data_IF_541678254416
#
_entry.id   IF_541678254416
#
_cell.length_a   1.000
_cell.length_b   1.000
_cell.length_c   1.000
_cell.angle_alpha   90.00
_cell.angle_beta   90.00
_cell.angle_gamma   90.00
#
_symmetry.space_group_name_H-M   'P 1'
#
loop_
_entity.id
_entity.type
_entity.pdbx_description
1 polymer ?
#
# COMPACT_ATOMS: atom_id res chain seq x y z
N UNK A 1 1.96 -20.49 5.84
CA UNK A 1 0.43 -19.62 5.15
C UNK A 1 1.56 -18.03 5.78
N UNK A 2 2.02 -17.96 4.66
CA UNK A 2 2.33 -16.42 4.65
C UNK A 2 1.63 -15.89 3.58
N UNK A 3 0.22 -15.23 4.24
CA UNK A 3 -0.61 -14.63 3.67
C UNK A 3 -0.57 -13.30 4.02
N UNK A 4 0.22 -12.36 3.38
CA UNK A 4 0.76 -10.78 3.49
C UNK A 4 0.15 -10.55 3.52
N UNK A 5 -0.94 -9.61 4.53
CA UNK A 5 -2.17 -8.73 4.95
C UNK A 5 -1.89 -7.50 5.16
N UNK A 6 -0.77 -7.62 4.45
CA UNK A 6 -0.02 -5.92 4.18
C UNK A 6 -0.26 -5.57 2.58
N UNK A 7 -0.53 -4.30 2.19
CA UNK A 7 -0.97 -4.08 1.12
C UNK A 7 0.37 -2.49 1.14
N UNK A 8 1.20 -2.95 -0.15
CA UNK A 8 2.55 -1.60 0.15
C UNK A 8 1.90 -0.69 -0.92
N UNK A 9 1.99 0.30 -1.02
CA UNK A 9 1.96 1.42 -1.83
C UNK A 9 2.93 2.59 -1.66
N UNK A 10 3.64 2.90 -2.80
CA UNK A 10 4.72 3.76 -2.61
C UNK A 10 4.19 5.27 -3.03
N UNK A 11 4.43 6.42 -2.11
CA UNK A 11 4.44 7.46 -2.24
C UNK A 11 5.36 8.66 -2.07
N UNK A 12 4.70 10.24 -2.87
CA UNK A 12 6.08 10.91 -2.83
C UNK A 12 6.41 11.79 -1.56
N UNK A 13 5.16 11.51 -0.80
CA UNK A 13 5.20 12.27 0.57
C UNK A 13 4.32 10.93 1.90
N UNK A 14 4.75 11.32 2.73
CA UNK A 14 4.30 10.61 3.61
C UNK A 14 2.79 11.09 4.15
N UNK A 15 2.53 12.34 4.18
CA UNK A 15 1.02 12.90 4.01
C UNK A 15 0.14 12.40 2.83
N UNK A 16 0.50 11.43 1.71
CA UNK A 16 -0.58 10.99 1.36
C UNK A 16 -0.53 9.54 1.45
N UNK A 17 0.08 9.25 2.60
CA UNK A 17 -0.34 7.83 3.09
C UNK A 17 -1.88 8.11 3.83
N UNK A 18 -2.27 8.85 4.78
CA UNK A 18 -3.26 9.35 4.97
C UNK A 18 -4.02 9.44 4.32
N UNK A 19 -3.71 10.31 3.14
CA UNK A 19 -4.99 10.80 2.24
C UNK A 19 -5.86 9.59 1.72
N UNK A 20 -4.53 9.03 1.78
CA UNK A 20 -5.01 7.26 1.00
C UNK A 20 -5.87 6.60 1.91
N UNK A 21 -5.57 6.23 3.12
CA UNK A 21 -6.27 6.08 4.21
C UNK A 21 -7.73 6.80 4.66
N UNK A 22 -8.01 7.95 4.80
CA UNK A 22 -9.05 8.47 4.40
C UNK A 22 -9.91 8.21 3.24
N UNK A 23 -9.39 8.45 2.34
CA UNK A 23 -9.92 8.02 0.69
C UNK A 23 -10.42 6.86 0.64
N UNK A 24 -9.55 6.08 0.90
CA UNK A 24 -10.09 4.09 0.65
C UNK A 24 -10.49 3.76 1.77
N UNK A 25 -10.78 4.15 3.02
CA UNK A 25 -10.76 3.43 3.94
C UNK A 25 -10.05 2.73 4.44
N UNK A 26 -8.69 2.77 4.25
CA UNK A 26 -7.76 1.82 4.33
C UNK A 26 -6.76 2.05 5.30
N UNK A 27 -6.41 0.91 6.37
CA UNK A 27 -6.14 1.01 7.99
C UNK A 27 -4.21 1.26 7.49
N UNK A 28 -3.71 2.50 7.77
CA UNK A 28 -2.19 2.71 7.72
C UNK A 28 -1.69 2.01 8.66
N UNK A 29 -1.08 1.06 8.56
CA UNK A 29 -0.31 0.50 9.36
C UNK A 29 0.95 1.07 9.63
N UNK A 30 1.77 1.23 8.60
CA UNK A 30 3.09 1.54 8.76
C UNK A 30 3.58 3.03 7.53
N UNK A 31 4.12 3.77 7.55
CA UNK A 31 5.25 4.31 6.83
C UNK A 31 6.45 4.49 6.75
N UNK A 32 7.06 3.64 5.71
CA UNK A 32 8.66 3.65 5.53
C UNK A 32 8.93 4.58 4.17
N UNK A 33 10.49 5.59 4.97
CA UNK A 33 11.18 6.12 4.14
C UNK A 33 11.96 5.55 3.15
N UNK A 34 12.23 5.37 1.67
CA UNK A 34 12.46 4.74 0.48
C UNK A 34 13.52 5.53 0.31
N UNK A 35 14.64 4.46 -0.59
CA UNK A 35 15.95 5.29 -1.39
C UNK A 35 15.23 6.08 -2.40
N UNK A 36 14.31 6.11 -2.69
CA UNK A 36 14.01 6.64 -4.09
C UNK A 36 13.60 8.48 -3.97
N UNK A 37 14.17 8.98 -4.93
CA UNK A 37 13.85 10.38 -5.14
C UNK A 37 12.50 10.78 -5.65
N UNK A 38 11.97 10.01 -6.28
CA UNK A 38 10.08 10.14 -6.23
C UNK A 38 9.63 9.93 -5.45
N UNK A 39 9.22 8.30 -5.22
CA UNK A 39 8.55 7.90 -4.40
C UNK A 39 8.99 7.44 -2.88
N UNK A 40 9.63 8.55 -2.22
CA UNK A 40 10.43 9.07 -1.17
C UNK A 40 9.73 7.86 -0.04
N UNK A 41 8.93 7.12 0.02
CA UNK A 41 7.82 6.45 1.01
C UNK A 41 7.06 5.61 0.76
N UNK A 42 6.94 4.18 1.42
CA UNK A 42 6.11 3.41 1.25
C UNK A 42 4.93 3.46 2.38
N UNK A 43 3.98 3.45 2.17
CA UNK A 43 2.54 3.44 3.00
C UNK A 43 2.27 1.85 2.67
N UNK A 44 2.18 1.36 4.29
CA UNK A 44 1.83 -0.41 4.08
C UNK A 44 0.69 0.04 5.32
N UNK A 45 -0.31 -0.74 4.61
CA UNK A 45 -1.92 -0.65 4.97
C UNK A 45 -2.45 -2.18 5.27
N UNK A 46 -3.20 -2.44 5.60
CA UNK A 46 -3.73 -3.44 6.59
C UNK A 46 -4.45 -4.00 5.03
N UNK A 47 -4.46 -5.39 4.29
CA UNK A 47 -5.45 -5.89 3.71
C UNK A 47 -4.85 -6.88 2.54
N UNK A 48 -5.47 -7.34 2.35
CA UNK A 48 -4.51 -8.34 0.99
C UNK A 48 -4.22 -7.56 0.03
N UNK A 49 -2.95 -8.20 -0.43
CA UNK A 49 -2.27 -7.50 -1.66
C UNK A 49 -2.94 -7.77 -2.96
N UNK A 50 -4.08 -7.65 -3.48
CA UNK A 50 -4.36 -7.84 -4.93
C UNK A 50 -3.22 -7.59 -6.00
N UNK A 51 -2.99 -8.76 -6.70
CA UNK A 51 -2.11 -8.86 -7.87
C UNK A 51 -2.57 -8.53 -8.93
N UNK A 52 -1.90 -7.76 -10.02
CA UNK A 52 -2.67 -7.50 -11.22
C UNK A 52 -3.38 -8.86 -12.02
N UNK A 53 -2.51 -9.90 -12.03
CA UNK A 53 -3.05 -11.49 -11.61
C UNK A 53 -4.13 -12.19 -11.15
N UNK A 54 -4.59 -11.46 -10.00
CA UNK A 54 -5.88 -11.98 -9.13
C UNK A 54 -7.16 -11.38 -9.99
N UNK A 55 -6.81 -10.02 -10.84
CA UNK A 55 -8.40 -9.69 -11.50
C UNK A 55 -8.67 -10.12 -12.83
N UNK A 56 -7.21 -11.21 -13.43
CA UNK A 56 -7.11 -11.33 -14.86
C UNK A 56 -7.84 -12.64 -15.31
N UNK A 57 -7.62 -13.75 -14.08
CA UNK A 57 -8.52 -15.02 -14.13
C UNK A 57 -9.85 -14.58 -13.05
N UNK A 58 -10.66 -14.30 -13.00
CA UNK A 58 -12.07 -13.80 -12.17
C UNK A 58 -12.21 -15.52 -12.55
N UNK A 59 -12.65 -16.70 -11.82
CA UNK A 59 -13.05 -17.83 -11.63
C UNK A 59 -14.66 -17.37 -10.55
#
# INVERSE_FOLDING_TARGET
MSKNNKNIHSATDPAKCREMEQKYGWKLVEVRPTKDKILKVDCVFEGKQTTFEDNRYGN
#
